data_IF_812055942465
#
_entry.id   IF_812055942465
#
_cell.length_a   1.000
_cell.length_b   1.000
_cell.length_c   1.000
_cell.angle_alpha   90.00
_cell.angle_beta   90.00
_cell.angle_gamma   90.00
#
_symmetry.space_group_name_H-M   'P 1'
#
loop_
_entity.id
_entity.type
_entity.pdbx_description
1 polymer ?
#
# COMPACT_ATOMS: atom_id res chain seq x y z
N UNK A 1 8.65 10.51 -11.03
CA UNK A 1 7.49 10.59 -11.16
C UNK A 1 6.74 9.70 -9.92
N UNK A 2 6.18 11.35 -8.92
CA UNK A 2 5.80 10.88 -7.59
C UNK A 2 4.68 10.11 -8.32
N UNK A 3 4.23 8.79 -7.11
CA UNK A 3 2.67 8.65 -7.94
C UNK A 3 1.61 9.49 -6.66
N UNK A 4 0.43 9.62 -7.62
CA UNK A 4 -0.88 9.90 -6.30
C UNK A 4 -1.24 8.16 -5.09
N UNK A 5 -1.63 8.96 -4.42
CA UNK A 5 -2.47 7.48 -3.35
C UNK A 5 -3.45 6.83 -3.95
N UNK A 6 -3.93 7.25 -4.96
CA UNK A 6 -4.98 6.63 -4.69
C UNK A 6 -4.08 5.37 -6.16
N UNK A 7 -2.96 5.69 -7.05
CA UNK A 7 -2.16 4.96 -7.84
C UNK A 7 -1.37 3.98 -7.24
N UNK A 8 -0.89 4.42 -6.05
CA UNK A 8 -0.46 4.12 -5.10
C UNK A 8 -1.05 2.63 -4.23
N UNK A 9 -2.28 3.25 -3.81
CA UNK A 9 -3.18 2.01 -2.91
C UNK A 9 -4.07 0.81 -4.27
N UNK A 10 -4.14 1.78 -5.47
CA UNK A 10 -4.40 0.06 -6.68
C UNK A 10 -3.40 -0.56 -6.63
N UNK A 11 -2.35 -0.43 -7.20
CA UNK A 11 -1.02 -1.15 -7.38
C UNK A 11 -0.73 -1.70 -6.27
N UNK A 12 -0.97 -1.08 -4.68
CA UNK A 12 -0.75 -2.51 -3.60
C UNK A 12 -1.49 -3.30 -3.73
N UNK A 13 -3.21 -3.15 -4.09
CA UNK A 13 -4.05 -3.73 -4.38
C UNK A 13 -4.07 -5.19 -5.74
N UNK A 14 -3.49 -4.63 -6.42
CA UNK A 14 -2.95 -5.61 -7.50
C UNK A 14 -1.84 -6.80 -7.09
N UNK A 15 -0.94 -6.32 -6.22
CA UNK A 15 -0.20 -7.46 -5.88
C UNK A 15 -0.63 -8.66 -4.90
N UNK A 16 -1.81 -8.58 -4.34
CA UNK A 16 -3.23 -9.52 -4.03
C UNK A 16 -4.07 -10.17 -4.85
N UNK A 17 -3.68 -9.81 -6.10
CA UNK A 17 -4.52 -10.34 -7.19
C UNK A 17 -5.89 -9.59 -7.43
N UNK A 18 -7.02 -10.36 -7.12
CA UNK A 18 -8.24 -9.72 -7.47
C UNK A 18 -9.04 -8.84 -6.04
N UNK A 19 -9.45 -8.08 -6.75
CA UNK A 19 -10.34 -7.50 -5.60
C UNK A 19 -11.04 -8.39 -4.18
N UNK A 20 -11.50 -9.71 -4.49
CA UNK A 20 -11.82 -10.43 -4.05
C UNK A 20 -10.71 -10.79 -3.18
N UNK A 21 -9.57 -11.33 -3.32
CA UNK A 21 -8.40 -12.26 -2.93
C UNK A 21 -8.13 -10.85 -1.77
N UNK A 22 -8.19 -9.95 -2.28
CA UNK A 22 -7.42 -8.80 -1.27
C UNK A 22 -8.21 -8.40 -0.09
N UNK A 23 -9.88 -8.57 -0.27
CA UNK A 23 -10.92 -8.44 1.07
C UNK A 23 -10.90 -9.40 1.74
N UNK A 24 -10.65 -11.05 1.17
CA UNK A 24 -10.29 -12.30 2.11
C UNK A 24 -9.11 -11.80 2.72
N UNK A 25 -7.97 -11.55 2.19
CA UNK A 25 -6.50 -11.34 3.11
C UNK A 25 -6.75 -10.63 4.00
N UNK A 26 -7.75 -9.34 3.94
CA UNK A 26 -7.67 -8.35 5.11
C UNK A 26 -8.61 -9.16 6.30
N UNK A 27 -9.70 -10.01 6.16
CA UNK A 27 -10.70 -10.18 7.31
C UNK A 27 -9.81 -11.51 7.95
N UNK A 28 -8.74 -12.11 6.86
CA UNK A 28 -7.67 -13.21 7.53
C UNK A 28 -6.68 -12.15 8.21
N UNK A 29 -5.85 -11.47 7.64
CA UNK A 29 -5.24 -10.89 9.09
C UNK A 29 -5.17 -9.24 8.78
N UNK A 30 -5.96 -8.30 9.08
CA UNK A 30 -5.65 -6.77 8.74
C UNK A 30 -4.32 -6.63 9.17
N UNK A 31 -4.35 -7.10 10.67
CA UNK A 31 -2.80 -6.35 10.92
C UNK A 31 -1.20 -6.76 9.49
N UNK A 32 -1.30 -7.89 9.29
CA UNK A 32 -0.28 -8.35 8.54
C UNK A 32 -0.55 -7.30 6.66
N UNK A 33 -2.10 -7.12 6.34
CA UNK A 33 -1.79 -6.63 5.43
C UNK A 33 -1.38 -4.97 5.24
N UNK A 34 -1.39 -4.21 6.97
CA UNK A 34 -1.40 -3.21 7.12
C UNK A 34 0.22 -2.86 7.08
N UNK A 35 0.80 -4.24 8.09
CA UNK A 35 2.13 -4.13 7.90
C UNK A 35 2.85 -4.04 6.67
N UNK A 36 2.22 -4.97 5.37
CA UNK A 36 2.61 -4.71 3.84
C UNK A 36 2.90 -3.90 3.14
N UNK A 37 1.38 -2.82 3.57
CA UNK A 37 1.51 -1.61 2.88
C UNK A 37 2.80 -0.73 3.50
N UNK A 38 2.83 -0.88 5.03
CA UNK A 38 4.17 0.04 5.14
C UNK A 38 4.97 0.11 4.63
N UNK A 39 5.49 -1.50 4.20
CA UNK A 39 6.91 -1.74 3.99
C UNK A 39 7.12 -1.39 2.34
N UNK A 40 5.64 -1.60 1.81
CA UNK A 40 5.52 -0.79 0.15
C UNK A 40 5.83 -0.19 0.07
N UNK A 41 5.04 1.28 0.73
CA UNK A 41 5.41 2.48 1.16
C UNK A 41 7.13 2.79 1.07
N UNK A 42 7.71 2.13 2.02
CA UNK A 42 9.10 2.46 2.37
C UNK A 42 10.25 1.82 1.13
N UNK A 43 9.30 1.07 0.81
CA UNK A 43 10.30 0.80 -0.58
C UNK A 43 10.36 1.79 -1.93
N UNK A 44 8.92 2.23 -1.88
CA UNK A 44 8.69 3.06 -3.09
C UNK A 44 9.12 4.31 -2.80
N UNK A 45 9.76 4.85 -1.19
CA UNK A 45 10.18 5.93 -0.85
C UNK A 45 12.00 5.95 -1.06
N UNK A 46 12.37 4.36 -1.17
CA UNK A 46 13.34 3.94 -1.43
C UNK A 46 14.23 4.90 -2.41
N UNK A 47 13.05 4.09 -3.57
CA UNK A 47 12.99 4.56 -4.80
C UNK A 47 12.85 5.88 -5.62
N UNK A 48 12.72 6.39 -4.49
CA UNK A 48 12.38 8.20 -5.00
C UNK A 48 10.94 8.20 -5.54
N UNK A 49 10.25 7.43 -5.53
CA UNK A 49 8.96 7.70 -5.87
C UNK A 49 7.62 8.02 -5.13
N UNK A 50 7.99 7.89 -3.60
CA UNK A 50 7.17 8.61 -2.71
C UNK A 50 8.16 9.40 -1.62
N UNK A 51 7.81 11.22 -1.33
CA UNK A 51 8.40 11.31 -0.53
C UNK A 51 7.95 11.21 0.75
N UNK A 52 9.08 11.34 1.61
CA UNK A 52 8.96 11.48 3.22
C UNK A 52 7.35 11.74 4.06
N UNK A 53 7.11 12.77 3.62
CA UNK A 53 5.95 13.12 3.76
C UNK A 53 4.59 12.71 3.39
N UNK A 54 4.35 11.99 2.25
CA UNK A 54 3.77 10.69 1.68
C UNK A 54 3.79 9.56 2.66
N UNK A 55 5.15 8.87 2.64
CA UNK A 55 4.95 8.09 3.55
C UNK A 55 4.24 7.82 4.96
N UNK A 56 4.81 9.17 5.64
CA UNK A 56 4.49 9.39 6.90
C UNK A 56 2.69 9.88 6.49
N UNK A 57 2.32 10.41 5.92
CA UNK A 57 1.06 10.82 5.76
C UNK A 57 -0.20 9.96 5.30
N UNK A 58 0.65 8.43 4.33
CA UNK A 58 -0.46 7.69 3.88
C UNK A 58 -0.77 6.46 4.53
N UNK A 59 -1.58 6.45 5.47
CA UNK A 59 -2.11 5.72 5.92
C UNK A 59 -3.47 5.00 5.41
N UNK A 60 -3.26 2.84 5.64
CA UNK A 60 -4.22 2.36 4.87
C UNK A 60 -5.47 2.88 4.98
N UNK A 61 -6.49 3.07 3.55
CA UNK A 61 -7.69 3.75 3.79
C UNK A 61 -8.61 2.56 4.47
N UNK A 62 -8.48 1.37 4.64
CA UNK A 62 -9.13 0.63 5.06
C UNK A 62 -9.04 -0.09 6.23
#
# INVERSE_FOLDING_TARGET
>A
MIQTKAQTVANFKTNYGTKKQFNEALRADRIAVQENWRSYKDGLNKDNVLTDNQVTNWTLPF
#
